data_IF_433285798914
#
_entry.id   IF_433285798914
#
_cell.length_a   1.000
_cell.length_b   1.000
_cell.length_c   1.000
_cell.angle_alpha   90.00
_cell.angle_beta   90.00
_cell.angle_gamma   90.00
#
_symmetry.space_group_name_H-M   'P 1'
#
loop_
_entity.id
_entity.type
_entity.pdbx_description
1 polymer ?
#
# COMPACT_ATOMS: atom_id res chain seq x y z
N UNK A 1 -6.60 3.73 0.21
CA UNK A 1 -5.97 3.29 1.42
C UNK A 1 -4.85 3.83 2.18
N UNK A 2 -4.78 3.79 3.54
CA UNK A 2 -3.69 4.44 4.30
C UNK A 2 -3.27 6.34 3.88
N UNK A 3 -5.06 7.51 4.12
CA UNK A 3 -4.82 7.98 3.94
C UNK A 3 -4.26 8.98 5.21
N UNK A 4 -2.97 9.70 4.85
CA UNK A 4 -2.09 10.53 5.63
C UNK A 4 -1.22 9.46 6.13
N UNK A 5 -0.81 8.68 5.67
CA UNK A 5 0.13 7.40 6.12
C UNK A 5 1.10 7.64 4.66
N UNK A 6 2.20 7.59 4.88
CA UNK A 6 3.90 7.52 3.79
C UNK A 6 4.51 6.17 4.12
N UNK A 7 4.18 5.60 2.32
CA UNK A 7 4.86 4.40 2.11
C UNK A 7 6.03 4.59 1.69
N UNK A 8 7.04 3.89 1.94
CA UNK A 8 8.15 4.31 1.66
C UNK A 8 8.88 2.29 0.97
N UNK A 9 9.25 2.32 -0.04
CA UNK A 9 9.18 0.66 -1.18
C UNK A 9 11.03 1.07 -1.27
N UNK A 10 11.76 0.01 -0.75
CA UNK A 10 12.87 -0.64 -0.82
C UNK A 10 12.96 -1.71 -1.52
N UNK A 11 14.14 -2.14 -2.28
CA UNK A 11 14.54 -3.15 -2.91
C UNK A 11 14.70 -4.73 -1.77
N UNK A 12 14.44 -5.53 -2.17
CA UNK A 12 14.02 -6.47 -1.30
C UNK A 12 15.55 -7.44 -0.83
N UNK A 13 16.50 -6.78 -1.59
CA UNK A 13 17.67 -7.61 -1.62
C UNK A 13 18.83 -6.40 -1.36
N UNK A 14 18.65 -5.41 -0.61
CA UNK A 14 19.31 -4.56 0.08
C UNK A 14 18.89 -4.07 1.67
N UNK A 15 19.71 -5.02 2.79
CA UNK A 15 19.45 -4.79 3.37
C UNK A 15 20.05 -3.12 4.06
N UNK A 16 20.91 -2.63 3.85
CA UNK A 16 21.71 -1.36 4.40
C UNK A 16 20.27 -0.26 3.97
N UNK A 17 19.92 -0.28 3.38
CA UNK A 17 18.40 0.70 2.81
C UNK A 17 17.37 0.00 3.73
N UNK A 18 17.15 -0.68 3.55
CA UNK A 18 15.92 -1.73 5.18
C UNK A 18 16.35 -1.15 6.23
N UNK A 19 17.83 -0.92 6.69
CA UNK A 19 18.01 -0.65 8.38
C UNK A 19 17.72 0.75 8.51
N UNK A 20 18.24 1.26 7.70
CA UNK A 20 17.58 3.14 7.36
C UNK A 20 16.49 3.35 7.25
N UNK A 21 14.93 2.61 6.82
CA UNK A 21 13.73 2.96 6.84
C UNK A 21 13.00 2.44 7.89
N UNK A 22 13.25 1.41 8.45
CA UNK A 22 13.23 0.46 9.49
C UNK A 22 13.12 1.58 11.02
N UNK A 23 14.08 2.29 11.04
CA UNK A 23 14.04 3.34 11.91
C UNK A 23 12.90 4.93 11.96
N UNK A 24 12.76 4.76 10.42
CA UNK A 24 11.35 5.13 10.64
C UNK A 24 9.83 5.02 10.46
N UNK A 25 9.70 3.49 10.43
CA UNK A 25 8.28 2.57 10.82
C UNK A 25 8.44 2.88 11.90
N UNK A 26 7.13 3.41 11.83
CA UNK A 26 5.67 3.60 12.99
C UNK A 26 4.68 2.73 13.33
N UNK A 27 4.90 1.32 14.47
CA UNK A 27 4.64 0.07 13.99
C UNK A 27 2.76 -0.17 14.21
N UNK A 28 2.40 0.96 14.86
CA UNK A 28 0.89 1.12 15.02
C UNK A 28 0.31 1.92 13.33
N UNK A 29 0.89 2.46 12.91
CA UNK A 29 0.48 3.29 11.37
C UNK A 29 0.92 1.90 10.63
N UNK A 30 2.04 1.18 10.60
CA UNK A 30 2.26 0.04 10.07
C UNK A 30 0.98 -0.83 9.98
N UNK A 31 0.79 -1.73 11.49
CA UNK A 31 -0.51 -2.14 11.48
C UNK A 31 -1.55 -1.70 11.15
N UNK A 32 -2.49 -1.09 11.17
CA UNK A 32 -3.85 -0.17 10.53
C UNK A 32 -3.77 -0.03 9.46
N UNK A 33 -3.04 0.45 8.63
CA UNK A 33 -2.46 0.65 6.93
C UNK A 33 -2.53 -0.62 6.33
N UNK A 34 -2.12 -1.82 7.27
CA UNK A 34 -1.52 -3.16 6.42
C UNK A 34 -3.41 -3.70 6.57
N UNK A 35 -4.11 -3.45 7.66
CA UNK A 35 -5.89 -4.42 7.16
C UNK A 35 -6.62 -3.30 6.55
N UNK A 36 -6.14 -2.26 6.58
CA UNK A 36 -7.14 -1.84 5.46
C UNK A 36 -6.34 -1.61 3.72
N UNK A 37 -4.88 -2.06 3.63
CA UNK A 37 -4.21 -2.58 2.38
C UNK A 37 -5.17 -3.92 2.24
N UNK A 38 -5.18 -4.97 3.14
CA UNK A 38 -6.28 -5.94 3.18
C UNK A 38 -6.96 -6.54 2.42
N UNK A 39 -8.20 -5.60 3.30
CA UNK A 39 -9.37 -5.36 3.06
C UNK A 39 -9.25 -4.68 0.90
N UNK A 40 -8.69 -3.88 1.01
CA UNK A 40 -8.75 -3.35 -0.19
C UNK A 40 -8.32 -4.25 -1.15
N UNK A 41 -7.71 -5.04 -1.07
CA UNK A 41 -6.55 -6.32 -2.23
C UNK A 41 -7.79 -7.64 -2.20
N UNK A 42 -8.41 -7.59 -1.52
CA UNK A 42 -9.68 -8.40 -1.24
C UNK A 42 -10.68 -8.02 -1.90
N UNK A 43 -10.91 -6.79 -1.94
CA UNK A 43 -12.07 -6.20 -2.97
C UNK A 43 -11.65 -6.21 -4.69
N UNK A 44 -10.37 -6.38 -4.37
CA UNK A 44 -9.97 -5.62 -6.41
C UNK A 44 -10.02 -4.76 -6.29
N UNK A 45 -9.83 -3.56 -5.26
CA UNK A 45 -10.50 -2.46 -5.26
C UNK A 45 -9.30 -1.26 -6.30
N UNK A 46 -9.64 -0.72 -7.37
CA UNK A 46 -8.24 0.35 -7.57
C UNK A 46 -8.65 1.69 -6.63
N UNK A 47 -8.50 2.89 -7.45
CA UNK A 47 -8.36 3.98 -6.93
C UNK A 47 -9.88 4.65 -7.28
N UNK A 48 -10.28 4.04 -8.44
CA UNK A 48 -11.58 4.18 -9.10
C UNK A 48 -12.73 4.04 -8.42
N UNK A 49 -13.01 2.62 -7.51
CA UNK A 49 -13.71 2.01 -6.92
C UNK A 49 -14.30 2.70 -5.86
N UNK A 50 -15.85 3.25 -5.02
CA UNK A 50 -15.94 4.05 -3.99
C UNK A 50 -15.82 2.70 -3.07
N UNK A 51 -15.05 2.61 -2.48
CA UNK A 51 -14.46 1.52 -1.27
C UNK A 51 -13.58 2.39 -0.52
N UNK A 52 -13.93 2.94 1.00
CA UNK A 52 -12.97 2.95 2.36
C UNK A 52 -13.12 2.14 3.10
N UNK A 53 -11.35 2.15 4.09
CA UNK A 53 -11.09 1.08 4.77
C UNK A 53 -10.54 2.40 6.27
N UNK A 54 -10.77 2.11 7.01
CA UNK A 54 -9.95 2.91 8.13
C UNK A 54 -10.26 2.03 9.44
N UNK A 55 -8.05 1.64 10.01
CA UNK A 55 -8.06 1.19 11.37
C UNK A 55 -7.63 1.88 12.37
N UNK A 56 -7.76 1.61 13.24
CA UNK A 56 -7.48 2.28 14.83
C UNK A 56 -6.90 0.78 15.67
N UNK A 57 -5.67 1.62 15.90
CA UNK A 57 -5.08 0.53 16.68
C UNK A 57 -5.28 0.81 18.30
N UNK A 58 -5.03 -0.45 19.36
CA UNK A 58 -5.61 0.10 20.54
C UNK A 58 -4.73 -1.05 21.34
N UNK A 59 -3.23 -1.07 21.76
CA UNK A 59 -2.51 -1.36 22.25
C UNK A 59 -2.57 -3.16 21.94
N UNK A 60 -3.23 -4.04 21.89
CA UNK A 60 -3.09 -5.62 21.38
C UNK A 60 -4.84 -5.61 20.04
N UNK A 61 -5.42 -4.83 20.09
CA UNK A 61 -6.66 -4.55 19.07
C UNK A 61 -6.40 -3.78 18.18
N UNK A 62 -7.27 -4.05 17.20
CA UNK A 62 -7.38 -3.41 15.59
C UNK A 62 -8.76 -3.50 15.50
N UNK A 63 -9.36 -2.34 15.53
CA UNK A 63 -11.04 -1.79 15.08
C UNK A 63 -10.71 -1.31 13.48
N UNK A 64 -11.31 -2.17 13.05
CA UNK A 64 -11.15 -1.68 11.20
C UNK A 64 -12.88 -1.48 10.74
N UNK A 65 -13.04 -0.46 10.42
CA UNK A 65 -14.45 0.22 9.79
C UNK A 65 -14.25 0.09 8.31
N UNK A 66 -14.94 -0.67 7.51
CA UNK A 66 -14.70 -0.87 5.84
C UNK A 66 -16.49 -0.21 5.41
N UNK A 67 -16.61 0.09 3.72
CA UNK A 67 -17.19 0.37 3.59
C UNK A 67 -17.24 0.29 1.69
N UNK A 68 -18.23 -0.38 1.50
CA UNK A 68 -18.10 0.13 -0.40
C UNK A 68 -19.35 0.72 -0.66
N UNK A 69 -19.83 1.89 -1.84
CA UNK A 69 -21.09 2.60 -2.40
C UNK A 69 -21.09 2.16 -3.24
N UNK A 70 -22.51 2.86 -3.92
CA UNK A 70 -22.57 2.72 -5.64
C UNK A 70 -21.89 4.34 -5.99
N UNK A 71 -21.61 4.30 -7.27
CA UNK A 71 -21.76 5.22 -8.18
C UNK A 71 -22.36 6.44 -7.50
N UNK A 72 -23.67 6.26 -7.54
CA UNK A 72 -24.60 7.78 -6.90
C UNK A 72 -24.72 7.66 -5.76
N UNK A 73 -24.14 6.64 -4.68
CA UNK A 73 -24.06 6.57 -3.26
C UNK A 73 -25.49 6.70 -2.37
N UNK A 74 -26.18 6.03 -3.26
CA UNK A 74 -27.97 5.43 -2.97
C UNK A 74 -27.51 3.86 -2.25
N UNK A 75 -27.05 3.36 -2.54
CA UNK A 75 -26.28 2.22 -1.72
C UNK A 75 -24.96 1.91 -1.13
N UNK A 76 -25.05 1.94 0.24
CA UNK A 76 -23.88 1.69 0.89
C UNK A 76 -23.60 0.24 1.79
N UNK A 77 -22.59 0.01 1.77
CA UNK A 77 -22.72 -1.30 2.74
C UNK A 77 -21.45 -0.70 3.73
N UNK A 78 -21.82 -0.38 5.06
CA UNK A 78 -20.60 -0.54 5.86
C UNK A 78 -20.25 -1.24 7.15
N UNK A 79 -19.44 -1.50 7.36
CA UNK A 79 -19.16 -2.59 8.05
C UNK A 79 -17.94 -2.63 9.10
N UNK A 80 -17.91 -3.16 9.99
CA UNK A 80 -16.83 -2.84 11.43
C UNK A 80 -16.42 -4.38 11.79
N UNK A 81 -15.43 -4.49 12.04
CA UNK A 81 -14.51 -5.24 12.76
C UNK A 81 -13.75 -5.52 13.52
N UNK A 82 -13.39 -6.09 14.82
CA UNK A 82 -12.15 -5.81 15.91
C UNK A 82 -11.64 -7.44 15.84
N UNK A 83 -9.95 -6.96 15.91
CA UNK A 83 -9.15 -8.29 15.51
C UNK A 83 -8.31 -8.19 16.73
N UNK A 84 -7.25 -8.94 16.67
CA UNK A 84 -5.99 -8.85 17.16
C UNK A 84 -4.42 -8.03 16.20
N UNK A 85 -4.24 -6.89 17.09
CA UNK A 85 -2.61 -6.23 16.13
C UNK A 85 -2.28 -7.62 15.96
N UNK A 86 -1.91 -8.34 15.94
CA UNK A 86 -0.77 -10.01 15.71
C UNK A 86 -1.72 -10.03 14.30
N UNK A 87 -2.71 -10.14 13.37
CA UNK A 87 -3.12 -10.54 12.62
C UNK A 87 -4.37 -9.58 11.84
N UNK A 88 -3.40 -8.23 11.36
CA UNK A 88 -4.44 -7.40 11.08
C UNK A 88 -4.34 -7.55 9.34
N UNK A 89 -3.66 -8.49 8.60
CA UNK A 89 -4.27 -8.80 7.27
C UNK A 89 -5.36 -9.62 7.27
N UNK A 90 -5.43 -10.37 8.13
CA UNK A 90 -6.72 -11.95 8.21
C UNK A 90 -7.78 -10.73 8.61
N UNK A 91 -7.99 -9.84 9.40
CA UNK A 91 -8.74 -8.97 9.90
C UNK A 91 -9.45 -7.85 8.88
N UNK A 92 -8.73 -7.70 7.56
CA UNK A 92 -8.79 -6.95 6.57
C UNK A 92 -9.59 -7.90 5.69
N UNK A 93 -9.16 -8.90 5.66
CA UNK A 93 -9.68 -9.87 4.07
C UNK A 93 -11.41 -10.46 4.86
N UNK A 94 -11.50 -10.77 6.34
CA UNK A 94 -12.10 -11.37 6.55
C UNK A 94 -13.67 -10.07 6.65
N UNK A 95 -13.05 -8.84 7.01
CA UNK A 95 -14.01 -8.16 6.63
C UNK A 95 -14.47 -7.51 5.25
N UNK A 96 -13.35 -7.72 4.29
CA UNK A 96 -13.87 -7.56 2.83
C UNK A 96 -14.78 -8.84 2.28
N UNK A 97 -14.53 -9.87 3.04
CA UNK A 97 -15.76 -11.01 2.50
C UNK A 97 -17.17 -10.79 3.13
N UNK A 98 -16.93 -10.25 4.35
CA UNK A 98 -18.45 -10.26 5.04
C UNK A 98 -18.89 -9.18 4.32
N UNK A 99 -18.57 -8.07 3.48
CA UNK A 99 -18.83 -6.74 2.90
C UNK A 99 -19.40 -7.37 1.68
N UNK A 100 -18.94 -8.02 0.78
CA UNK A 100 -19.43 -8.81 -0.64
C UNK A 100 -20.45 -9.99 -0.40
N UNK A 101 -20.54 -10.18 0.79
CA UNK A 101 -21.70 -11.16 1.37
C UNK A 101 -23.26 -10.58 1.54
N UNK A 102 -23.13 -9.20 1.48
CA UNK A 102 -23.89 -8.27 2.26
C UNK A 102 -24.38 -7.51 1.08
N UNK A 103 -24.40 -8.04 -0.72
CA UNK A 103 -24.75 -7.23 -1.87
C UNK A 103 -23.21 -6.27 -2.23
N UNK A 104 -21.98 -6.32 -1.34
CA UNK A 104 -20.78 -5.33 -2.37
C UNK A 104 -20.02 -6.20 -3.55
N UNK A 105 -20.77 -7.31 -3.69
CA UNK A 105 -20.33 -7.78 -4.98
C UNK A 105 -20.80 -7.11 -6.27
N UNK A 106 -21.99 -6.90 -6.14
CA UNK A 106 -23.24 -6.25 -6.94
C UNK A 106 -22.88 -5.41 -7.28
N UNK A 107 -22.72 -4.42 -6.25
CA UNK A 107 -22.05 -2.90 -5.86
C UNK A 107 -20.43 -2.40 -7.05
N UNK A 108 -19.77 -3.40 -6.86
CA UNK A 108 -18.20 -3.69 -7.34
C UNK A 108 -18.27 -3.93 -8.94
N UNK A 109 -19.53 -4.97 -8.94
CA UNK A 109 -19.34 -5.60 -10.32
C UNK A 109 -19.73 -4.50 -11.40
N UNK A 110 -20.87 -3.76 -10.97
CA UNK A 110 -21.57 -2.67 -11.23
C UNK A 110 -20.59 -1.12 -11.86
N UNK A 111 -19.83 -1.28 -11.04
CA UNK A 111 -18.36 0.07 -11.09
C UNK A 111 -17.78 -0.37 -12.27
N UNK A 112 -17.32 -1.76 -12.52
CA UNK A 112 -15.95 -1.97 -13.16
C UNK A 112 -17.06 -2.69 -14.40
N UNK A 113 -18.18 -2.23 -14.69
CA UNK A 113 -19.02 -2.79 -16.15
C UNK A 113 -18.99 -1.30 -16.87
N UNK A 114 -19.22 -0.27 -15.94
CA UNK A 114 -19.34 1.27 -16.06
C UNK A 114 -17.85 1.81 -16.52
N UNK A 115 -16.88 1.40 -16.02
CA UNK A 115 -15.46 1.97 -16.27
C UNK A 115 -14.87 1.80 -17.58
N UNK A 116 -15.40 0.68 -18.71
CA UNK A 116 -15.14 0.19 -19.64
C UNK A 116 -13.78 -0.67 -19.92
N UNK A 117 -12.99 -0.72 -20.48
CA UNK A 117 -11.52 -1.36 -20.57
C UNK A 117 -10.94 -0.21 -20.70
N UNK A 118 -10.23 0.40 -20.04
CA UNK A 118 -8.78 1.23 -20.08
C UNK A 118 -8.05 1.09 -21.04
N UNK A 119 -8.04 1.44 -21.98
CA UNK A 119 -6.78 1.68 -23.20
C UNK A 119 -5.58 2.09 -21.98
N UNK A 120 -4.82 0.66 -21.23
CA UNK A 120 -3.44 1.27 -20.98
C UNK A 120 -2.82 1.15 -21.96
N UNK A 121 -1.82 2.70 -22.14
CA UNK A 121 -0.71 3.04 -22.92
C UNK A 121 0.81 2.33 -22.35
N UNK A 122 0.70 0.82 -22.01
CA UNK A 122 2.22 0.68 -21.97
C UNK A 122 3.16 2.09 -22.33
N UNK A 123 3.97 2.11 -21.52
CA UNK A 123 4.93 3.34 -21.18
C UNK A 123 5.98 2.00 -21.26
N UNK A 124 6.95 2.18 -22.53
CA UNK A 124 7.87 1.28 -22.47
C UNK A 124 9.06 1.61 -21.28
N UNK A 125 9.33 0.57 -20.32
CA UNK A 125 10.62 0.93 -19.35
C UNK A 125 12.07 1.76 -20.44
N UNK A 126 12.49 2.33 -19.82
CA UNK A 126 13.63 2.50 -20.47
C UNK A 126 15.10 1.71 -19.58
N UNK A 127 14.65 0.71 -18.77
CA UNK A 127 15.90 0.13 -18.15
C UNK A 127 16.12 -1.65 -18.86
N UNK A 128 15.91 -1.42 -20.21
CA UNK A 128 16.69 -2.58 -20.86
C UNK A 128 18.14 -1.96 -21.33
N UNK A 129 18.76 -2.24 -21.22
CA UNK A 129 20.37 -1.61 -21.97
C UNK A 129 21.15 -0.61 -21.93
N UNK A 130 22.14 -1.00 -20.43
CA UNK A 130 23.65 -1.08 -20.61
C UNK A 130 23.97 -1.32 -19.67
N UNK A 131 24.97 -1.99 -19.53
CA UNK A 131 26.46 -2.98 -18.85
C UNK A 131 27.56 -1.71 -19.06
N UNK A 132 27.62 -1.56 -17.45
CA UNK A 132 29.09 -0.64 -17.16
C UNK A 132 29.32 1.03 -17.34
N UNK A 133 27.98 1.60 -16.16
CA UNK A 133 28.70 2.95 -15.87
C UNK A 133 29.98 2.87 -14.94
N UNK A 134 31.15 2.89 -14.61
CA UNK A 134 32.04 2.49 -13.48
C UNK A 134 31.87 3.94 -12.54
N UNK A 135 31.58 3.46 -11.49
CA UNK A 135 31.55 5.05 -10.98
C UNK A 135 33.27 5.47 -10.41
N UNK A 136 33.29 6.78 -10.41
CA UNK A 136 34.93 6.98 -10.47
C UNK A 136 35.19 7.18 -8.69
N UNK A 137 36.42 6.06 -8.41
CA UNK A 137 36.81 6.07 -7.12
C UNK A 137 37.15 7.54 -6.57
N UNK A 138 36.58 7.55 -5.49
CA UNK A 138 37.04 8.81 -4.71
C UNK A 138 38.72 9.59 -4.54
N UNK A 139 39.19 10.96 -4.94
CA UNK A 139 40.10 11.45 -4.96
C UNK A 139 41.27 10.92 -3.76
N UNK A 140 42.07 10.39 -4.41
CA UNK A 140 43.25 10.36 -3.78
C UNK A 140 43.64 11.51 -3.02
N UNK A 141 43.84 12.14 -1.21
CA UNK A 141 44.73 13.24 -0.66
C UNK A 141 46.34 13.14 -1.51
N UNK A 142 47.03 13.33 -2.40
CA UNK A 142 48.31 13.33 -2.46
C UNK A 142 48.72 14.87 -1.87
N UNK A 143 49.71 14.61 -0.63
CA UNK A 143 50.44 15.50 0.21
C UNK A 143 52.02 15.24 -0.43
N UNK A 144 52.22 16.15 -0.59
CA UNK A 144 53.92 16.38 -0.97
C UNK A 144 53.36 18.29 -0.94
N UNK A 145 54.52 18.77 -0.51
CA UNK A 145 56.09 18.64 0.33
C UNK A 145 57.41 19.44 -1.08
N UNK A 146 57.18 20.88 -0.46
CA UNK A 146 58.77 20.88 -0.62
C UNK A 146 59.18 22.38 -2.05
N UNK A 147 59.75 23.69 -0.87
CA UNK A 147 60.97 24.11 -1.84
C UNK A 147 60.48 24.94 -3.38
N UNK A 148 60.39 26.20 -2.21
CA UNK A 148 61.55 27.56 -2.19
C UNK A 148 61.80 28.42 -1.68
#
# INVERSE_FOLDING_TARGET
MGQGAIGIETRVDDPETRRIVEALNHAETRTAVSAERAFLRQLEGGCQVPIAAHAVVSGAAVALTGLVASIDGRIVIRERMDGPAGAPEDLGVSLAERILEQGGREILDAVYQAAGPGRTRVVPSPLAGDSHTKIPSPLRREGQGGGV
#
